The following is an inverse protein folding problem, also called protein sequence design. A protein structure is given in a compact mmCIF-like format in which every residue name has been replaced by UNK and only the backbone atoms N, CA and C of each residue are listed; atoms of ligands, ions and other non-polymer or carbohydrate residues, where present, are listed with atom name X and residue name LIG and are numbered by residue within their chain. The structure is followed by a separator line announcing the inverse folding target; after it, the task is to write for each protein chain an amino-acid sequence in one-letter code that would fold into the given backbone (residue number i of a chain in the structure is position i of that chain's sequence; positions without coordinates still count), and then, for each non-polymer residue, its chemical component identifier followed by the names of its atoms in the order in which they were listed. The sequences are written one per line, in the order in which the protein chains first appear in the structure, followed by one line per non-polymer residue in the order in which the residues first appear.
data_IF_146188893528
#
_entry.id   IF_146188893528
#
_cell.length_a   1.000
_cell.length_b   1.000
_cell.length_c   1.000
_cell.angle_alpha   90.00
_cell.angle_beta   90.00
_cell.angle_gamma   90.00
#
_symmetry.space_group_name_H-M   'P 1'
#
loop_
_entity.id
_entity.type
_entity.pdbx_description
1 polymer ?
#
# COMPACT_ATOMS: atom_id res chain seq x y z
N UNK A 1 1.04 -8.82 -12.29
CA UNK A 1 0.96 -7.45 -11.44
C UNK A 1 1.97 -6.74 -11.54
N UNK A 2 1.56 -5.31 -11.04
CA UNK A 2 2.71 -4.11 -11.37
C UNK A 2 2.45 -3.53 -10.02
N UNK A 3 3.70 -2.40 -9.41
CA UNK A 3 3.39 -1.93 -8.39
C UNK A 3 4.26 -0.94 -8.04
N UNK A 4 3.88 -0.02 -8.01
CA UNK A 4 4.36 1.30 -7.64
C UNK A 4 5.43 1.37 -6.36
N UNK A 5 4.98 0.79 -5.19
CA UNK A 5 6.10 0.37 -4.48
C UNK A 5 7.08 0.27 -4.43
N UNK A 6 7.04 -1.37 -5.08
CA UNK A 6 8.29 -2.50 -5.81
C UNK A 6 8.95 -1.34 -6.25
N UNK A 7 7.92 -0.50 -7.30
CA UNK A 7 9.14 0.32 -8.32
C UNK A 7 10.36 1.36 -7.70
N UNK A 8 9.60 1.73 -6.81
CA UNK A 8 10.31 2.70 -5.91
C UNK A 8 11.36 2.25 -5.21
N UNK A 9 11.21 0.98 -4.68
CA UNK A 9 12.19 0.31 -3.88
C UNK A 9 13.05 -0.24 -4.52
N UNK A 10 12.75 -0.84 -5.98
CA UNK A 10 13.88 -1.46 -6.60
C UNK A 10 14.48 -0.28 -7.37
N UNK A 11 14.20 1.18 -7.51
CA UNK A 11 14.98 2.02 -7.70
C UNK A 11 16.11 2.43 -6.73
N UNK A 12 15.19 2.61 -5.56
CA UNK A 12 16.59 3.31 -3.93
C UNK A 12 16.74 2.12 -4.05
N UNK A 13 17.17 0.79 -4.27
CA UNK A 13 18.11 -0.40 -3.95
C UNK A 13 19.18 -0.65 -4.98
N UNK A 14 18.71 -0.61 -6.43
CA UNK A 14 19.80 -0.31 -7.61
C UNK A 14 20.21 1.11 -7.25
N UNK A 15 20.00 2.11 -6.75
CA UNK A 15 20.55 3.36 -7.03
C UNK A 15 21.67 3.46 -5.76
N UNK A 16 21.09 2.99 -4.79
CA UNK A 16 21.76 2.75 -3.57
C UNK A 16 22.93 1.55 -3.02
N UNK A 17 23.21 0.96 -4.44
CA UNK A 17 24.56 0.01 -4.64
C UNK A 17 23.75 -1.30 -3.83
N UNK A 18 22.76 -1.64 -3.47
CA UNK A 18 22.28 -3.00 -2.95
C UNK A 18 22.63 -3.94 -4.11
N UNK A 19 23.24 -5.04 -3.39
CA UNK A 19 23.51 -6.57 -4.25
C UNK A 19 22.40 -6.85 -4.57
N UNK A 20 22.28 -7.39 -5.94
CA UNK A 20 21.14 -7.56 -7.10
C UNK A 20 20.05 -8.94 -6.27
N UNK A 21 20.97 -9.37 -5.69
CA UNK A 21 20.42 -10.91 -4.68
C UNK A 21 19.58 -10.29 -3.78
N UNK A 22 19.98 -9.48 -2.84
CA UNK A 22 19.58 -8.78 -2.11
C UNK A 22 18.24 -7.82 -2.40
N UNK A 23 18.36 -7.13 -3.13
CA UNK A 23 17.08 -6.65 -4.31
C UNK A 23 16.38 -7.22 -4.50
N UNK A 24 16.58 -8.57 -5.33
CA UNK A 24 15.32 -9.90 -5.42
C UNK A 24 15.16 -10.19 -4.59
N UNK A 25 15.27 -10.76 -3.21
CA UNK A 25 14.88 -10.93 -2.38
C UNK A 25 14.06 -10.24 -1.55
N UNK A 26 14.06 -8.94 -1.12
CA UNK A 26 13.67 -8.05 -0.88
C UNK A 26 12.35 -7.79 -1.74
N UNK A 27 12.15 -7.69 -3.03
CA UNK A 27 10.99 -6.99 -3.98
C UNK A 27 10.38 -8.33 -4.02
N UNK A 28 10.61 -9.64 -4.07
CA UNK A 28 10.01 -10.70 -3.68
C UNK A 28 9.15 -10.95 -2.32
N UNK A 29 9.67 -10.26 -1.41
CA UNK A 29 9.45 -10.39 0.19
C UNK A 29 8.30 -9.45 0.56
N UNK A 30 8.72 -8.37 -0.22
CA UNK A 30 7.43 -7.30 -0.29
C UNK A 30 6.46 -8.07 -1.43
N UNK A 31 6.36 -8.30 -2.35
CA UNK A 31 5.64 -9.15 -3.13
C UNK A 31 4.82 -9.58 -2.64
N UNK A 32 5.10 -11.09 -1.32
CA UNK A 32 4.55 -11.85 -0.90
C UNK A 32 3.02 -11.38 -0.04
N UNK A 33 2.73 -10.29 0.23
CA UNK A 33 1.78 -9.48 0.82
C UNK A 33 0.02 -9.78 -0.41
N UNK A 34 0.66 -9.97 -1.74
CA UNK A 34 -0.38 -10.13 -2.73
C UNK A 34 -0.54 -11.50 -2.41
N UNK A 35 -0.41 -12.26 -1.72
CA UNK A 35 -1.01 -13.70 -1.94
C UNK A 35 -2.04 -13.76 -0.75
N UNK A 36 -1.68 -12.70 0.40
CA UNK A 36 -3.34 -12.85 1.23
C UNK A 36 -3.83 -12.06 0.36
N UNK A 37 -4.00 -11.09 -0.62
CA UNK A 37 -4.71 -10.05 -1.02
C UNK A 37 -5.94 -10.94 -1.68
N UNK A 38 -5.68 -11.95 -2.32
CA UNK A 38 -6.84 -12.87 -2.97
C UNK A 38 -8.02 -13.38 -1.72
N UNK A 39 -7.24 -13.98 -1.55
CA UNK A 39 -8.04 -15.14 -0.12
C UNK A 39 -8.92 -13.71 0.35
N UNK A 40 -8.65 -12.86 1.20
CA UNK A 40 -8.85 -12.16 1.84
C UNK A 40 -10.40 -10.90 1.30
N UNK A 41 -10.28 -10.55 -0.31
CA UNK A 41 -10.88 -10.36 -1.01
C UNK A 41 -12.15 -11.01 -1.43
N UNK A 42 -11.35 -12.29 -1.74
CA UNK A 42 -13.28 -13.34 -2.18
C UNK A 42 -13.62 -13.75 -0.64
N UNK A 43 -13.28 -13.60 0.75
CA UNK A 43 -14.00 -13.68 1.78
C UNK A 43 -14.85 -12.65 2.06
N UNK A 44 -14.07 -11.43 2.02
CA UNK A 44 -15.14 -10.25 1.55
C UNK A 44 -16.21 -10.30 0.73
N UNK A 45 -16.08 -10.65 -0.54
CA UNK A 45 -17.42 -10.51 -1.82
C UNK A 45 -18.47 -11.80 -1.47
N UNK A 46 -17.78 -12.69 -0.78
CA UNK A 46 -18.59 -14.01 -0.90
C UNK A 46 -18.39 -15.07 -1.73
N UNK A 47 -17.62 -16.57 -1.76
CA UNK A 47 -17.61 -17.22 -2.50
C UNK A 47 -18.31 -17.58 -3.52
N UNK A 48 -19.50 -17.32 -3.84
CA UNK A 48 -20.16 -17.56 -5.24
C UNK A 48 -19.94 -16.46 -6.31
N UNK A 49 -20.01 -15.05 -5.95
CA UNK A 49 -19.67 -13.80 -7.06
C UNK A 49 -18.63 -13.90 -7.39
N UNK A 50 -17.33 -14.23 -6.27
CA UNK A 50 -15.86 -13.62 -7.25
C UNK A 50 -15.55 -14.52 -8.35
N UNK A 51 -15.70 -15.81 -7.76
CA UNK A 51 -14.72 -17.13 -8.61
C UNK A 51 -15.06 -17.18 -9.91
N UNK A 52 -15.87 -16.64 -10.37
CA UNK A 52 -15.85 -17.07 -12.06
C UNK A 52 -15.18 -16.34 -12.92
N UNK A 53 -14.28 -14.72 -12.26
CA UNK A 53 -13.24 -14.09 -13.60
C UNK A 53 -12.29 -13.71 -12.44
N UNK A 54 -12.12 -14.56 -10.96
CA UNK A 54 -11.19 -13.82 -10.48
C UNK A 54 -9.52 -13.56 -11.13
N UNK A 55 -9.32 -14.86 -12.18
CA UNK A 55 -7.86 -14.72 -12.79
C UNK A 55 -7.65 -13.47 -13.85
N UNK A 56 -9.02 -13.18 -14.09
CA UNK A 56 -8.88 -11.88 -14.96
C UNK A 56 -8.57 -10.67 -14.41
N UNK A 57 -9.00 -10.81 -12.96
CA UNK A 57 -8.80 -9.04 -12.29
C UNK A 57 -7.58 -9.18 -11.23
N UNK A 58 -7.38 -10.47 -11.06
CA UNK A 58 -5.97 -11.04 -10.50
C UNK A 58 -4.75 -9.79 -10.62
N UNK A 59 -4.42 -9.79 -11.75
CA UNK A 59 -3.58 -9.05 -12.33
C UNK A 59 -3.45 -7.36 -12.09
N UNK A 60 -4.41 -6.77 -11.94
CA UNK A 60 -4.75 -5.51 -12.01
C UNK A 60 -5.16 -5.53 -10.11
N UNK A 61 -4.86 -6.37 -9.43
CA UNK A 61 -5.13 -6.37 -7.96
C UNK A 61 -3.14 -5.61 -7.28
N UNK A 62 -3.76 -4.69 -7.26
CA UNK A 62 -2.41 -3.64 -6.41
C UNK A 62 -2.92 -3.59 -4.44
N UNK A 63 -1.93 -2.72 -4.00
CA UNK A 63 -2.29 -2.22 -2.47
C UNK A 63 -3.74 -1.44 -2.39
N UNK A 64 -3.56 -0.24 -3.60
CA UNK A 64 -4.20 0.39 -3.94
C UNK A 64 -6.00 -0.32 -4.11
N UNK A 65 -5.90 -0.94 -5.23
CA UNK A 65 -7.20 -1.59 -5.72
C UNK A 65 -7.76 -2.69 -4.56
N UNK A 66 -7.07 -3.39 -4.08
CA UNK A 66 -7.26 -4.14 -2.57
C UNK A 66 -8.09 -3.03 -1.69
N UNK A 67 -7.44 -2.44 -1.21
CA UNK A 67 -7.70 -1.26 0.15
C UNK A 67 -9.02 -0.53 -0.11
N UNK A 68 -9.12 -0.34 -1.65
CA UNK A 68 -10.60 0.86 -2.20
C UNK A 68 -11.93 -0.52 -2.48
N UNK A 69 -11.30 -1.23 -2.52
CA UNK A 69 -12.12 -2.45 -3.07
C UNK A 69 -12.74 -3.14 -1.66
N UNK A 70 -11.79 -3.49 -0.87
CA UNK A 70 -12.36 -3.86 1.03
C UNK A 70 -12.69 -2.38 1.93
N UNK A 71 -12.65 -1.12 1.56
CA UNK A 71 -13.58 -0.30 1.73
C UNK A 71 -14.59 -0.01 1.11
N UNK A 72 -14.98 -0.49 -0.13
CA UNK A 72 -16.16 0.29 -0.36
C UNK A 72 -17.08 -1.39 0.02
N UNK A 73 -16.53 -2.59 -0.05
CA UNK A 73 -17.56 -3.98 0.67
C UNK A 73 -17.69 -3.26 1.99
N UNK A 74 -16.83 -3.19 3.06
CA UNK A 74 -17.17 -2.52 4.16
C UNK A 74 -18.32 -1.76 4.66
N UNK A 75 -18.58 -0.95 3.47
CA UNK A 75 -19.50 0.33 3.46
C UNK A 75 -20.85 -0.06 2.91
N UNK A 76 -21.19 -1.34 2.24
CA UNK A 76 -22.47 -2.44 1.90
C UNK A 76 -22.11 -2.53 0.42
N UNK A 77 -21.00 -2.11 -0.21
CA UNK A 77 -21.68 -2.16 -2.10
C UNK A 77 -20.94 -3.73 -2.00
N UNK A 78 -21.83 -4.19 -3.06
CA UNK A 78 -22.10 -5.66 -2.99
C UNK A 78 -20.81 -5.85 -4.39
N UNK A 79 -20.54 -6.60 -4.06
CA UNK A 79 -18.98 -7.41 -5.04
C UNK A 79 -19.70 -7.41 -6.41
N UNK A 80 -18.54 -6.79 -7.39
CA UNK A 80 -19.17 -7.01 -8.68
C UNK A 80 -17.71 -7.33 -9.23
N UNK A 81 -17.80 -7.88 -10.88
CA UNK A 81 -16.57 -8.06 -11.32
C UNK A 81 -16.79 -7.06 -12.07
N UNK A 82 -17.29 -6.10 -13.20
CA UNK A 82 -17.22 -4.97 -13.57
C UNK A 82 -16.62 -3.83 -13.11
N UNK A 83 -16.97 -3.74 -11.30
CA UNK A 83 -16.47 -3.06 -10.49
C UNK A 83 -14.78 -2.98 -10.31
N UNK A 84 -14.16 -4.46 -10.08
CA UNK A 84 -12.95 -4.76 -9.93
C UNK A 84 -12.43 -4.68 -11.15
N UNK A 85 -12.70 -5.25 -12.40
CA UNK A 85 -12.26 -4.12 -13.89
C UNK A 85 -12.15 -3.31 -14.24
N UNK A 86 -13.01 -1.98 -13.42
CA UNK A 86 -12.99 -0.69 -13.70
C UNK A 86 -12.14 -0.05 -12.91
N UNK A 87 -11.68 -0.61 -11.78
CA UNK A 87 -10.66 -0.14 -10.45
C UNK A 87 -9.36 -0.74 -10.67
N UNK A 88 -9.21 -1.96 -11.26
CA UNK A 88 -8.11 -2.56 -11.71
C UNK A 88 -7.53 -1.94 -13.22
N UNK A 89 -8.65 -1.37 -14.08
CA UNK A 89 -7.88 -0.70 -15.31
C UNK A 89 -7.67 0.87 -15.12
N UNK A 90 -8.46 1.62 -14.51
CA UNK A 90 -8.13 2.67 -13.53
C UNK A 90 -6.98 2.79 -13.20
N UNK A 91 -6.59 2.74 -12.04
CA UNK A 91 -5.31 1.93 -10.99
C UNK A 91 -3.63 1.62 -12.11
N UNK A 92 -4.32 0.87 -13.39
CA UNK A 92 -3.06 0.50 -14.56
C UNK A 92 -3.13 1.47 -15.21
N UNK A 93 -4.02 2.22 -15.61
CA UNK A 93 -3.61 3.31 -16.90
C UNK A 93 -2.94 4.39 -15.78
N UNK A 94 -3.81 4.98 -14.43
CA UNK A 94 -2.82 5.49 -13.49
C UNK A 94 -1.20 5.64 -13.01
N UNK A 95 -1.16 4.20 -13.41
CA UNK A 95 -0.03 3.74 -13.14
C UNK A 95 1.17 3.43 -14.48
N UNK A 96 0.52 3.97 -15.25
CA UNK A 96 1.64 3.84 -16.53
C UNK A 96 1.66 5.25 -17.36
N UNK A 97 0.78 5.86 -17.08
CA UNK A 97 0.76 7.42 -17.17
C UNK A 97 1.61 8.10 -16.33
N UNK A 98 1.52 8.02 -15.28
CA UNK A 98 2.32 8.45 -13.80
C UNK A 98 3.78 7.93 -14.13
N UNK A 99 4.47 6.99 -14.60
CA UNK A 99 5.13 6.05 -14.65
C UNK A 99 6.04 6.96 -16.14
N UNK A 100 5.10 7.02 -17.17
CA UNK A 100 5.52 7.92 -18.37
C UNK A 100 5.92 9.60 -18.04
N UNK A 101 4.93 9.76 -17.34
CA UNK A 101 4.91 11.46 -16.57
C UNK A 101 6.51 11.50 -16.09
N UNK A 102 6.61 10.52 -14.98
CA UNK A 102 8.00 10.72 -13.84
C UNK A 102 9.14 10.30 -14.63
N UNK A 103 8.93 9.78 -15.72
CA UNK A 103 10.37 9.36 -16.62
C UNK A 103 10.65 10.48 -17.54
N UNK A 104 9.51 11.28 -18.19
CA UNK A 104 9.85 12.31 -19.19
C UNK A 104 10.90 13.58 -18.30
N UNK A 105 9.82 13.65 -16.77
CA UNK A 105 9.89 14.90 -16.13
C UNK A 105 11.54 14.62 -15.02
N UNK A 106 12.05 13.52 -15.16
CA UNK A 106 13.65 13.07 -14.43
C UNK A 106 14.40 13.47 -14.75
N UNK A 107 14.40 14.01 -16.06
CA UNK A 107 15.66 14.54 -16.84
C UNK A 107 15.89 16.28 -16.53
N UNK A 108 15.27 16.80 -15.97
CA UNK A 108 15.90 18.23 -14.73
C UNK A 108 14.33 18.88 -15.21
N UNK A 109 13.25 18.58 -15.76
CA UNK A 109 12.13 19.62 -16.14
C UNK A 109 11.55 19.90 -14.79
N UNK A 110 12.31 19.50 -13.26
CA UNK A 110 11.32 20.09 -12.25
C UNK A 110 12.65 20.74 -11.45
N UNK A 111 13.58 21.01 -12.39
CA UNK A 111 14.47 21.75 -11.53
C UNK A 111 14.41 23.37 -11.28
N UNK A 112 13.28 23.48 -12.15
CA UNK A 112 12.92 24.95 -12.07
C UNK A 112 11.27 24.79 -10.56
N UNK A 113 10.84 23.98 -10.15
CA UNK A 113 10.54 24.12 -9.00
C UNK A 113 10.47 22.83 -8.46
N UNK A 114 11.52 23.43 -7.55
CA UNK A 114 12.11 22.85 -6.23
C UNK A 114 11.14 22.32 -5.09
N UNK A 115 9.58 22.76 -4.88
CA UNK A 115 8.69 22.57 -4.26
C UNK A 115 7.58 20.84 -5.02
N UNK A 116 7.58 21.20 -6.07
CA UNK A 116 7.25 19.98 -6.68
C UNK A 116 7.82 18.47 -6.43
N UNK A 117 9.44 19.28 -6.24
CA UNK A 117 10.20 17.97 -6.14
C UNK A 117 10.37 17.49 -5.03
N UNK A 118 10.61 18.49 -3.40
CA UNK A 118 9.92 17.92 -2.19
C UNK A 118 8.63 17.34 -2.06
N UNK A 119 7.46 17.57 -2.45
CA UNK A 119 6.29 17.19 -2.46
C UNK A 119 6.41 15.87 -3.17
N UNK A 120 6.91 15.34 -4.08
CA UNK A 120 7.29 13.68 -5.09
C UNK A 120 7.95 13.43 -3.89
N UNK A 121 9.19 13.60 -2.94
CA UNK A 121 9.43 12.88 -2.17
C UNK A 121 8.64 12.04 -1.32
N UNK A 122 7.80 12.87 -1.01
CA UNK A 122 6.99 12.58 0.08
C UNK A 122 5.67 11.73 -0.37
N UNK A 123 5.48 12.15 -1.33
CA UNK A 123 4.35 11.09 -2.59
C UNK A 123 3.87 9.76 -1.87
N UNK A 124 5.08 8.78 -1.20
CA UNK A 124 4.59 7.52 -0.96
C UNK A 124 4.52 7.48 0.41
N UNK A 125 4.42 8.17 0.69
CA UNK A 125 3.72 8.16 2.86
C UNK A 125 2.65 8.39 2.23
N UNK A 126 2.46 9.54 1.60
CA UNK A 126 1.10 10.40 1.69
C UNK A 126 -0.02 9.27 1.10
N UNK A 127 0.35 8.35 -0.44
CA UNK A 127 -0.19 7.33 -0.62
C UNK A 127 -0.61 6.53 0.40
N UNK A 128 -0.06 5.45 1.37
CA UNK A 128 -0.10 4.82 2.47
C UNK A 128 -1.16 5.69 3.42
N UNK A 129 -0.79 7.04 3.37
CA UNK A 129 -1.86 7.75 4.81
C UNK A 129 -3.18 7.63 4.16
N UNK A 130 -3.59 8.23 2.58
CA UNK A 130 -4.41 7.94 2.21
C UNK A 130 -5.38 6.86 1.69
N UNK A 131 -4.56 5.57 2.03
CA UNK A 131 -5.17 4.38 1.78
C UNK A 131 -5.31 3.80 3.28
N UNK A 132 -4.80 4.70 4.39
CA UNK A 132 -4.91 4.19 5.88
C UNK A 132 -6.54 4.56 6.28
N UNK A 133 -6.31 5.71 5.72
CA UNK A 133 -7.99 6.83 5.85
C UNK A 133 -8.93 6.23 5.05
N UNK A 134 -8.76 5.73 4.30
CA UNK A 134 -9.71 4.84 3.31
C UNK A 134 -10.34 3.61 3.96
N UNK A 135 -9.43 3.29 4.51
CA UNK A 135 -10.21 1.92 5.87
C UNK A 135 -10.33 2.03 6.94
N UNK A 136 -10.05 2.98 7.41
CA UNK A 136 -10.39 3.64 8.87
C UNK A 136 -11.29 3.86 9.49
N UNK A 137 -11.68 3.27 10.24
CA UNK A 137 -12.88 3.40 11.18
C UNK A 137 -12.93 4.37 12.65
N UNK A 138 -13.80 4.39 13.05
CA UNK A 138 -13.18 5.40 14.34
C UNK A 138 -13.09 4.54 16.02
N UNK A 139 -13.16 3.22 15.09
CA UNK A 139 -12.68 1.90 16.33
C UNK A 139 -10.95 2.12 16.16
N UNK A 140 -10.66 2.34 15.37
CA UNK A 140 -9.26 1.83 15.04
C UNK A 140 -8.37 3.00 15.47
N UNK A 141 -9.20 4.49 15.49
CA UNK A 141 -8.03 5.54 16.20
C UNK A 141 -7.27 5.71 17.59
N UNK A 142 -8.07 4.61 18.74
CA UNK A 142 -6.81 4.32 19.68
C UNK A 142 -5.71 3.71 19.69
N UNK A 143 -5.85 2.75 18.81
CA UNK A 143 -4.99 1.74 18.01
C UNK A 143 -4.12 2.41 17.15
N UNK A 144 -4.13 3.30 16.20
CA UNK A 144 -3.44 4.16 15.62
C UNK A 144 -3.00 5.37 16.21
N UNK A 145 -3.05 5.50 17.07
CA UNK A 145 -2.55 6.83 18.31
C UNK A 145 -1.63 5.99 19.17
N UNK A 146 -2.09 5.07 19.13
CA UNK A 146 -0.40 3.83 20.31
C UNK A 146 0.66 3.62 19.24
N UNK A 147 0.28 2.89 18.15
CA UNK A 147 0.87 2.98 16.76
C UNK A 147 2.29 4.00 16.45
N UNK A 148 1.58 5.28 16.41
CA UNK A 148 1.96 6.67 16.23
C UNK A 148 2.93 7.01 17.10
N UNK A 149 2.45 7.03 18.92
CA UNK A 149 3.40 7.44 20.08
C UNK A 149 4.52 6.49 19.98
N UNK A 150 4.74 5.12 19.70
CA UNK A 150 5.72 4.78 19.83
C UNK A 150 6.43 4.52 18.66
N UNK A 151 5.97 4.48 17.69
CA UNK A 151 6.76 5.13 16.53
C UNK A 151 7.80 6.29 16.66
N UNK A 152 6.86 7.54 17.07
CA UNK A 152 7.61 8.31 17.05
C UNK A 152 8.38 8.58 18.55
N UNK A 153 8.11 7.61 19.42
CA UNK A 153 8.90 8.01 20.39
C UNK A 153 10.09 7.27 20.15
N UNK A 154 10.29 5.87 19.84
CA UNK A 154 11.09 5.50 19.44
C UNK A 154 12.57 5.82 18.27
N UNK A 155 11.89 6.51 16.97
CA UNK A 155 12.56 6.85 16.20
C UNK A 155 13.53 8.33 16.94
N UNK A 156 12.61 9.27 17.77
CA UNK A 156 13.34 10.02 18.25
C UNK A 156 14.47 9.83 19.38
N UNK A 157 14.37 8.52 19.81
CA UNK A 157 14.93 7.91 20.96
C UNK A 157 16.29 7.23 20.33
N UNK A 158 15.80 6.37 19.53
CA UNK A 158 16.81 5.41 18.79
C UNK A 158 17.47 5.77 17.15
N UNK A 159 16.28 5.02 16.48
CA UNK A 159 16.54 5.09 14.94
C UNK A 159 15.01 5.34 14.37
N UNK A 160 14.88 6.16 12.76
CA UNK A 160 13.91 5.12 12.52
C UNK A 160 13.42 4.00 12.25
N UNK A 161 14.07 3.18 11.40
CA UNK A 161 14.06 1.64 11.54
C UNK A 161 13.34 1.28 12.97
N UNK A 162 14.01 1.25 13.90
CA UNK A 162 13.12 0.68 15.87
C UNK A 162 12.46 1.13 16.05
N UNK A 163 11.93 2.72 15.01
CA UNK A 163 10.74 3.16 15.31
C UNK A 163 9.55 2.76 14.63
N UNK A 164 9.67 2.58 13.88
CA UNK A 164 8.43 1.71 12.34
C UNK A 164 8.34 0.10 12.97
N UNK A 165 9.41 -0.48 13.94
CA UNK A 165 9.05 -2.10 14.14
C UNK A 165 8.44 -1.85 15.48
N UNK A 166 8.72 -0.94 16.19
CA UNK A 166 8.14 -0.82 17.58
C UNK A 166 7.03 -0.41 17.58
N UNK A 167 6.89 0.62 16.21
CA UNK A 167 5.44 1.33 16.51
C UNK A 167 4.24 0.17 16.07
N UNK A 168 4.63 -1.08 15.04
CA UNK A 168 4.03 -2.31 13.89
C UNK A 168 3.37 -2.92 15.06
N UNK A 169 4.48 -3.10 16.50
CA UNK A 169 4.08 -4.43 17.07
C UNK A 169 3.17 -3.49 18.54
N UNK A 170 3.65 -3.11 18.41
CA UNK A 170 2.16 -1.80 19.80
C UNK A 170 1.27 -1.79 18.89
N UNK A 171 1.23 -1.60 17.61
CA UNK A 171 -0.70 -1.47 16.68
C UNK A 171 -0.80 -2.63 16.66
N UNK A 172 -0.28 -3.83 16.53
CA UNK A 172 -0.79 -5.21 16.71
C UNK A 172 -1.19 -5.50 18.20
N UNK A 173 -0.17 -5.64 19.03
CA UNK A 173 -0.77 -5.82 20.68
C UNK A 173 -1.94 -4.96 21.10
N UNK A 174 -2.21 -3.37 20.29
CA UNK A 174 -3.15 -2.81 20.74
C UNK A 174 -4.56 -2.86 19.85
N UNK A 175 -4.31 -3.70 19.35
CA UNK A 175 -5.47 -3.94 17.95
C UNK A 175 -5.70 -5.30 18.10
N UNK A 176 -5.52 -6.00 19.02
CA UNK A 176 -5.99 -7.26 19.56
C UNK A 176 -7.66 -7.46 20.08
N UNK A 177 -8.79 -8.23 19.50
CA UNK A 177 -9.79 -8.34 20.44
C UNK A 177 -9.60 -8.32 21.79
N UNK A 178 -9.75 -7.37 22.57
CA UNK A 178 -10.10 -7.43 24.49
C UNK A 178 -11.20 -8.38 24.17
N UNK A 179 -10.92 -9.79 24.64
CA UNK A 179 -12.06 -10.65 24.26
C UNK A 179 -13.33 -10.24 25.07
N UNK A 180 -14.56 -10.09 24.05
CA UNK A 180 -15.78 -9.68 25.00
C UNK A 180 -15.95 -11.35 25.93
N UNK A 181 -15.60 -10.62 27.16
CA UNK A 181 -16.12 -12.05 28.35
C UNK A 181 -17.04 -11.26 29.37
#
# INVERSE_FOLDING_TARGET
MYSGAAQFLAVALVSGGAPLLVSVFTLVAMGLRHLAYGPALMAAAGHEQATRRAWAWAFGLTDEVFGTALGALSRGRRFSEPFMFGLGLAAYAAWVSGTAAGAAAGGGALAAYPAVEAALGFMLPALFLALLLSILSRAQLPVIAVAAAVTIGVTLLHSATSGILSGMVAGALAGLPRGRA
#
